data_IF_817710347668
#
_entry.id   IF_817710347668
#
_cell.length_a   1.000
_cell.length_b   1.000
_cell.length_c   1.000
_cell.angle_alpha   90.00
_cell.angle_beta   90.00
_cell.angle_gamma   90.00
#
_symmetry.space_group_name_H-M   'P 1'
#
loop_
_entity.id
_entity.type
_entity.pdbx_description
1 polymer ?
#
# COMPACT_ATOMS: atom_id res chain seq x y z
N UNK A 1 -21.00 -27.63 7.96
CA UNK A 1 -20.89 -26.14 7.52
C UNK A 1 -20.59 -25.15 8.78
N UNK A 2 -19.77 -24.24 8.30
CA UNK A 2 -19.12 -23.29 9.13
C UNK A 2 -19.82 -22.22 9.04
N UNK A 3 -20.22 -21.69 10.24
CA UNK A 3 -21.14 -20.59 10.18
C UNK A 3 -20.39 -19.57 8.97
N UNK A 4 -21.25 -18.69 8.67
CA UNK A 4 -20.78 -17.34 7.22
C UNK A 4 -20.35 -16.54 8.39
N UNK A 5 -18.99 -16.22 8.44
CA UNK A 5 -19.05 -15.05 9.19
C UNK A 5 -18.71 -14.07 8.57
N UNK A 6 -19.21 -12.72 8.95
CA UNK A 6 -19.92 -11.35 8.51
C UNK A 6 -18.88 -10.72 7.98
N UNK A 7 -18.82 -10.31 6.61
CA UNK A 7 -17.78 -9.59 5.79
C UNK A 7 -18.58 -8.32 6.29
N UNK A 8 -19.64 -7.87 6.23
CA UNK A 8 -19.53 -6.32 6.40
C UNK A 8 -19.09 -5.27 6.93
N UNK A 9 -18.08 -5.72 8.36
CA UNK A 9 -16.81 -5.25 8.95
C UNK A 9 -15.65 -4.80 8.36
N UNK A 10 -15.52 -5.71 7.76
CA UNK A 10 -13.93 -5.26 6.81
C UNK A 10 -14.23 -4.45 5.81
N UNK A 11 -15.66 -4.69 5.23
CA UNK A 11 -15.60 -4.04 3.74
C UNK A 11 -16.13 -2.59 4.37
N UNK A 12 -16.91 -2.49 5.42
CA UNK A 12 -16.76 -0.80 5.88
C UNK A 12 -15.66 -0.15 6.28
N UNK A 13 -14.58 -0.76 6.71
CA UNK A 13 -13.56 -0.29 6.99
C UNK A 13 -12.63 -0.15 5.75
N UNK A 14 -12.54 -0.98 4.63
CA UNK A 14 -12.40 -0.27 3.86
C UNK A 14 -13.06 1.20 2.92
N UNK A 15 -14.56 0.74 3.37
CA UNK A 15 -15.28 2.00 2.50
C UNK A 15 -14.76 3.21 3.19
N UNK A 16 -14.59 3.04 4.62
CA UNK A 16 -13.88 4.58 5.27
C UNK A 16 -12.54 5.04 5.13
N UNK A 17 -11.57 4.03 4.67
CA UNK A 17 -10.31 4.38 4.36
C UNK A 17 -10.38 5.20 2.99
N UNK A 18 -11.20 4.59 2.01
CA UNK A 18 -11.28 4.92 0.53
C UNK A 18 -11.68 6.64 0.74
N UNK A 19 -13.34 6.18 1.75
CA UNK A 19 -13.68 8.33 1.89
C UNK A 19 -12.53 8.79 2.25
N UNK A 20 -11.68 8.29 3.11
CA UNK A 20 -10.61 9.79 3.85
C UNK A 20 -9.61 9.60 2.63
N UNK A 21 -9.02 8.90 2.24
CA UNK A 21 -7.85 8.99 0.94
C UNK A 21 -8.34 9.37 -0.15
N UNK A 22 -9.81 9.51 -0.49
CA UNK A 22 -9.85 9.74 -2.02
C UNK A 22 -10.84 11.07 -1.36
N UNK A 23 -10.87 12.04 -0.17
CA UNK A 23 -11.74 13.19 0.13
C UNK A 23 -10.24 13.97 0.12
N UNK A 24 -9.14 13.40 0.81
CA UNK A 24 -8.19 14.49 1.27
C UNK A 24 -7.35 14.48 0.04
N UNK A 25 -7.13 13.64 -1.37
CA UNK A 25 -6.94 13.94 -2.59
C UNK A 25 -7.28 14.89 -3.45
N UNK A 26 -8.51 14.78 -3.01
CA UNK A 26 -9.51 15.76 -3.67
C UNK A 26 -9.00 17.02 -3.22
N UNK A 27 -8.97 17.96 -2.04
CA UNK A 27 -8.73 19.10 -1.31
C UNK A 27 -7.40 19.89 -2.66
N UNK A 28 -8.15 20.91 -3.23
CA UNK A 28 -6.92 21.79 -3.92
C UNK A 28 -5.49 21.96 -3.34
N UNK A 29 -4.54 21.70 -4.13
CA UNK A 29 -2.95 21.51 -3.51
C UNK A 29 -2.52 20.25 -2.88
N UNK A 30 -3.63 19.60 -2.54
CA UNK A 30 -3.13 18.17 -2.13
C UNK A 30 -2.05 17.10 -3.09
N UNK A 31 -1.70 17.93 -4.04
CA UNK A 31 -0.69 17.44 -5.24
C UNK A 31 0.73 18.09 -4.80
N UNK A 32 0.61 19.33 -3.77
CA UNK A 32 2.09 19.89 -3.67
C UNK A 32 2.86 18.80 -2.41
N UNK A 33 4.20 18.60 -3.24
CA UNK A 33 4.66 17.27 -1.91
C UNK A 33 4.88 18.36 -0.72
N UNK A 34 5.11 19.83 -1.24
CA UNK A 34 5.30 20.67 0.49
C UNK A 34 4.49 21.14 1.09
N UNK A 35 3.03 20.68 0.57
CA UNK A 35 1.94 21.07 1.27
C UNK A 35 1.56 20.15 2.45
N UNK A 36 0.76 21.02 3.17
CA UNK A 36 0.21 20.86 4.76
C UNK A 36 -0.92 19.67 4.56
N UNK A 37 -1.35 19.35 2.96
CA UNK A 37 -2.50 18.20 2.95
C UNK A 37 -1.85 17.10 2.32
N UNK A 38 -0.69 17.27 1.56
CA UNK A 38 0.23 16.47 1.30
C UNK A 38 0.92 15.71 2.91
N UNK A 39 1.00 16.20 2.87
CA UNK A 39 1.93 16.00 4.81
C UNK A 39 0.66 15.07 5.83
N UNK A 40 -0.19 15.45 5.85
CA UNK A 40 -1.09 14.72 6.50
C UNK A 40 -1.93 13.57 6.10
N UNK A 41 -1.74 13.32 4.47
CA UNK A 41 -1.97 11.88 3.29
C UNK A 41 -0.68 10.94 3.69
N UNK A 42 0.35 11.78 3.71
CA UNK A 42 1.63 10.72 4.35
C UNK A 42 1.60 9.98 5.68
N UNK A 43 0.79 11.43 6.90
CA UNK A 43 -0.05 10.61 7.74
C UNK A 43 -0.77 9.74 7.73
N UNK A 44 -1.61 9.98 7.25
CA UNK A 44 -2.36 8.99 6.98
C UNK A 44 -2.28 7.37 6.81
N UNK A 45 -1.74 7.47 5.49
CA UNK A 45 -0.70 6.20 4.73
C UNK A 45 0.26 5.74 6.13
N UNK A 46 0.49 6.51 6.35
CA UNK A 46 1.91 6.75 7.91
C UNK A 46 0.85 5.32 8.88
N UNK A 47 -0.40 6.41 9.28
CA UNK A 47 -1.25 5.18 10.23
C UNK A 47 -1.98 4.11 9.64
N UNK A 48 -1.70 4.11 8.48
CA UNK A 48 -2.03 2.81 7.82
C UNK A 48 -0.88 1.41 7.70
N UNK A 49 -0.49 2.21 7.67
CA UNK A 49 1.16 0.99 8.17
C UNK A 49 0.85 0.20 9.39
N UNK A 50 0.89 1.35 10.64
CA UNK A 50 0.86 1.22 12.06
C UNK A 50 -0.52 0.24 12.30
N UNK A 51 -1.77 0.76 11.69
CA UNK A 51 -2.94 -0.15 12.09
C UNK A 51 -2.60 -1.61 11.40
N UNK A 52 -2.01 -1.50 10.40
CA UNK A 52 -1.71 -2.84 9.71
C UNK A 52 -1.21 -3.49 10.45
N UNK A 53 0.08 -3.35 10.89
CA UNK A 53 1.05 -4.17 12.08
C UNK A 53 0.40 -4.01 13.06
N UNK A 54 -1.08 -3.68 13.72
CA UNK A 54 -1.45 -3.47 15.13
C UNK A 54 -2.59 -4.26 15.05
N UNK A 55 -3.02 -4.49 13.78
CA UNK A 55 -4.41 -5.04 13.76
C UNK A 55 -4.34 -6.33 12.77
N UNK A 56 -2.82 -7.23 12.62
CA UNK A 56 -2.71 -7.48 11.25
C UNK A 56 -3.49 -9.09 11.37
N UNK A 57 -3.75 -9.54 10.09
CA UNK A 57 -4.98 -10.69 10.93
C UNK A 57 -3.85 -12.15 10.17
N UNK A 58 -2.92 -12.29 10.30
CA UNK A 58 -1.98 -13.27 9.75
C UNK A 58 -1.18 -13.30 10.76
N UNK A 59 -0.64 -15.03 10.79
CA UNK A 59 -0.40 -15.16 12.35
C UNK A 59 1.56 -15.10 11.90
N UNK A 60 2.12 -13.71 11.82
CA UNK A 60 3.49 -13.55 11.63
C UNK A 60 4.49 -13.47 13.14
N UNK A 61 3.75 -13.45 14.18
CA UNK A 61 4.58 -13.43 15.49
C UNK A 61 4.87 -11.19 15.43
N UNK A 62 5.96 -11.05 16.66
CA UNK A 62 6.25 -9.94 16.26
C UNK A 62 7.26 -9.09 15.24
N UNK A 63 8.04 -10.17 15.42
CA UNK A 63 9.05 -9.91 14.49
C UNK A 63 8.37 -9.38 12.61
N UNK A 64 7.40 -10.24 12.43
CA UNK A 64 6.68 -10.04 11.04
C UNK A 64 6.63 -8.35 10.83
N UNK A 65 5.66 -8.44 11.93
CA UNK A 65 4.67 -6.84 12.29
C UNK A 65 5.92 -5.98 11.86
N UNK A 66 6.92 -5.96 12.54
CA UNK A 66 8.01 -4.72 12.78
C UNK A 66 9.33 -5.02 10.81
N UNK A 67 9.13 -5.63 10.44
CA UNK A 67 9.50 -5.84 9.38
C UNK A 67 8.76 -5.52 8.54
N UNK A 68 7.11 -5.25 8.46
CA UNK A 68 6.42 -5.19 7.24
C UNK A 68 6.02 -3.42 7.73
N UNK A 69 6.21 -3.23 8.91
CA UNK A 69 6.37 -1.86 9.17
C UNK A 69 7.03 -1.23 8.58
N UNK A 70 8.31 -1.21 9.06
CA UNK A 70 10.27 -0.76 8.46
C UNK A 70 9.85 -0.81 7.06
N UNK A 71 9.78 -1.85 6.57
CA UNK A 71 9.50 -1.75 5.06
C UNK A 71 8.06 -0.76 4.02
N UNK A 72 7.58 -0.89 4.80
CA UNK A 72 6.43 0.06 4.88
C UNK A 72 6.53 1.71 4.61
N UNK A 73 7.40 1.91 5.83
CA UNK A 73 7.93 3.67 6.34
C UNK A 73 8.90 3.72 5.33
N UNK A 74 10.14 2.62 5.17
CA UNK A 74 11.05 3.03 3.75
C UNK A 74 10.73 3.07 2.56
N UNK A 75 9.42 2.30 2.04
CA UNK A 75 8.54 2.70 0.79
C UNK A 75 8.11 4.20 0.54
N UNK A 76 7.36 4.60 1.79
CA UNK A 76 6.48 5.54 2.30
C UNK A 76 7.91 6.83 1.69
N UNK A 77 8.88 6.78 2.22
CA UNK A 77 10.03 7.37 2.17
C UNK A 77 10.69 7.71 0.97
N UNK A 78 10.69 6.41 0.05
CA UNK A 78 10.90 6.42 -1.48
C UNK A 78 9.86 7.32 -2.14
N UNK A 79 8.93 7.11 -1.79
CA UNK A 79 7.64 7.92 -2.17
C UNK A 79 7.15 9.58 -1.93
N UNK A 80 7.53 9.89 -0.67
CA UNK A 80 7.98 11.24 -0.53
C UNK A 80 9.64 12.21 -0.84
N UNK A 81 10.23 11.09 -1.04
CA UNK A 81 11.33 12.33 -1.59
C UNK A 81 11.94 12.19 -3.38
N UNK A 82 11.46 13.02 -3.58
CA UNK A 82 11.97 12.92 -5.37
C UNK A 82 13.47 13.23 -5.55
N UNK A 83 14.65 13.23 -4.55
CA UNK A 83 16.23 13.32 -4.36
C UNK A 83 16.15 11.27 -4.74
N UNK A 84 15.64 10.81 -4.00
CA UNK A 84 15.94 9.25 -4.07
C UNK A 84 16.22 9.19 -5.59
N UNK A 85 14.97 9.66 -6.58
CA UNK A 85 15.27 9.59 -7.70
C UNK A 85 16.11 9.91 -8.57
N UNK A 86 16.23 11.29 -7.99
CA UNK A 86 17.48 12.00 -8.97
C UNK A 86 18.75 10.72 -8.53
N UNK A 87 19.42 10.72 -7.58
CA UNK A 87 19.93 9.68 -6.98
C UNK A 87 20.26 8.37 -7.76
N UNK A 88 19.01 7.93 -7.73
CA UNK A 88 18.96 6.61 -8.24
C UNK A 88 19.40 6.49 -10.01
N UNK A 89 18.36 7.35 -10.67
CA UNK A 89 18.89 8.06 -12.51
C UNK A 89 19.44 9.19 -12.69
N UNK A 90 20.35 9.82 -12.02
CA UNK A 90 21.14 10.54 -12.28
C UNK A 90 20.40 11.94 -12.83
N UNK A 91 19.39 12.04 -12.90
CA UNK A 91 18.31 13.43 -13.67
C UNK A 91 18.05 14.35 -12.83
N UNK A 92 18.36 15.79 -12.53
CA UNK A 92 18.18 16.56 -11.77
C UNK A 92 16.75 17.16 -12.59
N UNK A 93 15.68 17.53 -11.50
CA UNK A 93 14.45 17.77 -11.90
C UNK A 93 14.55 19.38 -12.45
N UNK A 94 14.35 20.13 -13.61
CA UNK A 94 14.03 21.43 -14.63
C UNK A 94 13.48 21.62 -14.13
N UNK A 95 11.88 20.98 -13.22
CA UNK A 95 10.76 21.49 -12.92
C UNK A 95 9.76 20.53 -11.98
N UNK A 96 8.46 21.09 -12.43
CA UNK A 96 7.66 20.13 -10.95
C UNK A 96 6.88 19.36 -11.57
N UNK A 97 6.99 18.90 -12.86
CA UNK A 97 6.33 17.34 -13.00
C UNK A 97 7.44 16.42 -13.31
N UNK A 98 8.58 17.15 -13.77
CA UNK A 98 10.16 15.99 -13.60
C UNK A 98 10.09 15.51 -12.63
N UNK A 99 10.17 16.45 -11.29
CA UNK A 99 10.09 16.00 -10.05
C UNK A 99 8.99 15.58 -9.74
N UNK A 100 7.72 14.96 -9.66
CA UNK A 100 6.82 13.96 -9.81
C UNK A 100 7.21 12.86 -10.19
N UNK A 101 7.58 12.94 -11.94
CA UNK A 101 7.79 12.01 -12.24
C UNK A 101 9.20 11.30 -11.45
N UNK A 102 10.39 11.85 -11.26
CA UNK A 102 11.06 11.21 -10.50
C UNK A 102 11.08 11.04 -9.25
N UNK A 103 10.02 11.50 -8.26
CA UNK A 103 9.04 10.36 -6.82
C UNK A 103 8.64 9.42 -7.26
N UNK A 104 7.63 9.17 -8.42
CA UNK A 104 6.90 8.01 -8.58
C UNK A 104 8.17 6.65 -9.14
N UNK A 105 8.65 7.16 -9.90
CA UNK A 105 9.81 6.02 -10.18
C UNK A 105 11.02 6.15 -9.19
N UNK A 106 11.07 6.61 -8.62
CA UNK A 106 12.21 6.34 -7.37
C UNK A 106 11.41 5.31 -5.97
N UNK A 107 10.41 5.51 -6.03
CA UNK A 107 9.50 4.36 -5.55
C UNK A 107 8.98 3.22 -6.09
N UNK A 108 9.03 3.17 -7.20
CA UNK A 108 9.07 1.85 -8.25
C UNK A 108 9.82 1.33 -7.55
N UNK A 109 11.32 2.09 -8.05
CA UNK A 109 12.75 1.15 -7.82
C UNK A 109 12.85 0.78 -6.39
N UNK A 110 12.68 1.62 -5.70
CA UNK A 110 12.30 1.38 -3.90
C UNK A 110 11.48 0.43 -3.73
N UNK A 111 10.38 0.40 -4.12
CA UNK A 111 9.47 -1.44 -4.04
C UNK A 111 10.15 -2.19 -4.79
N UNK A 112 10.91 -2.54 -5.40
CA UNK A 112 12.06 -3.38 -6.41
C UNK A 112 12.58 -3.93 -5.14
N UNK A 113 13.67 -2.90 -4.91
CA UNK A 113 14.39 -3.18 -3.83
C UNK A 113 14.01 -3.98 -2.12
N UNK A 114 12.93 -3.42 -1.89
CA UNK A 114 12.18 -3.49 -0.34
C UNK A 114 11.84 -4.78 -0.88
N UNK A 115 10.94 -5.67 -1.97
CA UNK A 115 10.21 -6.63 -2.26
C UNK A 115 11.83 -7.69 -2.17
N UNK A 116 12.57 -7.54 -2.74
CA UNK A 116 13.51 -8.53 -2.76
C UNK A 116 13.94 -8.41 -1.33
N UNK A 117 14.74 -7.57 -0.62
CA UNK A 117 14.62 -7.48 0.54
C UNK A 117 13.21 -8.18 1.66
N UNK A 118 12.77 -7.89 1.34
CA UNK A 118 11.30 -8.68 2.00
C UNK A 118 11.49 -10.21 1.90
N UNK A 119 11.31 -10.78 0.81
CA UNK A 119 11.59 -12.00 0.09
C UNK A 119 12.98 -13.07 0.67
N UNK A 120 13.87 -11.92 1.23
CA UNK A 120 15.56 -12.38 2.01
C UNK A 120 15.44 -12.47 3.09
N UNK A 121 14.67 -11.18 3.88
CA UNK A 121 14.92 -11.22 5.28
C UNK A 121 13.66 -12.66 5.90
N UNK A 122 12.52 -12.36 5.00
CA UNK A 122 11.63 -13.58 5.18
C UNK A 122 12.31 -15.37 5.33
N UNK A 123 13.04 -15.20 4.30
CA UNK A 123 13.98 -16.86 4.30
C UNK A 123 15.06 -17.04 5.34
N UNK A 124 15.75 -15.84 5.31
CA UNK A 124 16.46 -15.44 6.56
C UNK A 124 15.86 -16.24 8.07
N UNK A 125 14.73 -15.87 8.44
CA UNK A 125 14.01 -15.49 9.67
C UNK A 125 13.75 -17.32 9.51
N UNK A 126 12.99 -17.79 8.51
CA UNK A 126 12.82 -19.22 8.59
C UNK A 126 13.83 -20.38 8.77
N UNK A 127 15.01 -19.90 8.53
CA UNK A 127 16.34 -20.63 7.82
C UNK A 127 16.36 -20.94 9.88
N UNK A 128 16.45 -19.47 10.33
CA UNK A 128 16.82 -19.42 11.55
C UNK A 128 15.52 -19.92 13.11
N UNK A 129 14.68 -20.39 12.51
CA UNK A 129 13.71 -20.85 13.77
C UNK A 129 13.91 -22.12 13.66
N UNK A 130 13.92 -22.79 15.16
CA UNK A 130 14.24 -25.00 14.99
C UNK A 130 13.06 -24.80 16.34
N UNK A 131 12.17 -26.04 16.18
CA UNK A 131 11.38 -26.57 14.98
C UNK A 131 11.13 -25.61 14.19
N UNK A 132 10.91 -26.33 12.58
CA UNK A 132 10.42 -25.88 11.62
C UNK A 132 9.40 -25.87 11.04
N UNK A 133 8.16 -26.16 12.19
CA UNK A 133 6.89 -26.24 11.34
C UNK A 133 6.27 -25.16 11.08
N UNK A 134 5.60 -25.59 9.62
CA UNK A 134 4.32 -23.96 9.11
C UNK A 134 5.54 -23.42 8.03
N UNK A 135 6.42 -23.41 8.19
CA UNK A 135 7.58 -22.69 6.80
C UNK A 135 6.64 -21.84 5.96
N UNK A 136 6.07 -22.56 5.06
CA UNK A 136 5.10 -22.41 4.08
C UNK A 136 4.18 -21.37 4.25
N UNK A 137 3.14 -21.51 5.06
CA UNK A 137 2.37 -20.65 5.47
C UNK A 137 2.73 -19.46 6.05
N UNK A 138 3.38 -19.60 7.29
CA UNK A 138 4.33 -18.48 7.96
C UNK A 138 5.15 -17.66 7.14
N UNK A 139 5.60 -17.97 5.54
CA UNK A 139 6.06 -17.04 4.10
C UNK A 139 4.86 -15.98 4.07
N UNK A 140 4.14 -17.19 3.70
CA UNK A 140 2.87 -16.33 2.24
C UNK A 140 2.44 -15.34 3.32
N UNK A 141 2.30 -15.44 4.62
CA UNK A 141 1.58 -14.32 5.80
C UNK A 141 2.78 -13.39 5.63
N UNK A 142 3.85 -13.85 6.16
CA UNK A 142 4.74 -12.35 6.17
C UNK A 142 5.16 -11.58 4.83
N UNK A 143 5.30 -12.23 3.65
CA UNK A 143 5.60 -11.63 2.64
C UNK A 143 4.03 -10.88 2.00
N UNK A 144 2.67 -11.18 2.19
CA UNK A 144 1.59 -10.59 2.48
C UNK A 144 1.39 -9.50 3.22
N UNK A 145 1.91 -9.39 4.36
CA UNK A 145 1.90 -8.23 5.43
C UNK A 145 3.04 -7.15 4.65
N UNK A 146 4.04 -7.78 4.22
CA UNK A 146 4.51 -6.72 3.91
C UNK A 146 4.54 -6.27 2.68
N UNK A 147 4.04 -6.89 1.49
CA UNK A 147 3.68 -6.32 0.45
C UNK A 147 2.56 -5.51 0.40
N UNK A 148 1.66 -5.80 1.85
CA UNK A 148 0.54 -4.79 1.49
C UNK A 148 1.53 -3.48 2.32
N UNK A 149 2.16 -3.83 3.27
CA UNK A 149 2.85 -2.28 3.79
C UNK A 149 3.21 -1.70 2.75
N UNK A 150 4.65 -2.20 1.82
CA UNK A 150 4.91 -1.16 0.55
C UNK A 150 3.89 -1.08 -0.25
N UNK A 151 2.72 -1.37 -0.73
CA UNK A 151 2.30 -1.05 -1.51
C UNK A 151 1.11 -0.01 -1.06
N UNK A 152 0.84 -0.04 0.34
CA UNK A 152 0.28 1.49 0.93
C UNK A 152 0.56 2.76 0.89
N UNK A 153 2.25 2.77 0.37
CA UNK A 153 3.11 4.00 -0.11
C UNK A 153 2.44 4.66 -1.33
N UNK A 154 1.95 3.53 -2.26
CA UNK A 154 0.87 4.43 -3.36
C UNK A 154 -0.04 5.29 -3.69
N UNK A 155 -0.49 5.34 -1.83
CA UNK A 155 -1.67 5.68 -1.94
C UNK A 155 -1.70 7.51 -1.83
N UNK A 156 0.01 7.92 -1.73
CA UNK A 156 0.72 9.69 -1.93
C UNK A 156 -0.02 9.97 -3.28
N UNK A 157 0.27 8.67 -4.33
CA UNK A 157 0.27 9.47 -5.80
C UNK A 157 -0.95 9.78 -5.80
N UNK A 158 -1.91 9.54 -5.47
CA UNK A 158 -3.23 9.97 -5.40
C UNK A 158 -4.06 10.98 -5.83
N UNK A 159 -3.32 12.00 -5.40
CA UNK A 159 -3.83 13.72 -5.76
C UNK A 159 -2.97 13.58 -7.15
N UNK A 160 -1.56 13.32 -7.24
CA UNK A 160 -1.36 13.33 -8.81
C UNK A 160 -2.27 13.13 -9.66
N UNK A 161 -2.99 11.94 -9.30
CA UNK A 161 -3.80 10.84 -10.43
C UNK A 161 -4.74 11.98 -10.61
N UNK A 162 -5.33 12.93 -9.30
CA UNK A 162 -6.67 13.79 -9.24
C UNK A 162 -6.50 15.20 -10.40
N UNK A 163 -5.82 15.62 -9.59
CA UNK A 163 -5.20 16.83 -10.30
C UNK A 163 -4.27 17.05 -11.63
N UNK A 164 -4.11 15.76 -12.41
CA UNK A 164 -3.09 15.99 -13.28
C UNK A 164 -3.73 16.54 -14.60
N UNK A 165 -3.51 18.10 -14.50
CA UNK A 165 -3.94 19.50 -15.59
C UNK A 165 -3.14 18.77 -16.56
N UNK A 166 -3.77 18.69 -17.86
CA UNK A 166 -2.65 18.72 -19.13
C UNK A 166 -3.00 17.00 -20.06
N UNK A 167 -3.55 16.27 -18.96
CA UNK A 167 -3.92 14.85 -19.62
C UNK A 167 -5.42 15.07 -19.91
N UNK A 168 -5.67 14.47 -20.87
CA UNK A 168 -7.12 14.35 -21.96
C UNK A 168 -8.15 13.82 -20.51
N UNK A 169 -9.10 14.41 -20.35
CA UNK A 169 -9.93 14.15 -19.42
C UNK A 169 -10.34 12.76 -19.39
N UNK A 170 -10.63 12.20 -21.16
CA UNK A 170 -10.88 10.48 -20.69
C UNK A 170 -9.90 9.42 -20.77
N UNK A 171 -9.16 10.02 -20.62
CA UNK A 171 -7.50 9.12 -20.31
C UNK A 171 -7.57 8.68 -18.80
N UNK A 172 -7.38 9.80 -17.93
CA UNK A 172 -7.69 10.08 -16.67
C UNK A 172 -8.73 9.33 -16.08
N UNK A 173 -10.10 9.68 -16.61
CA UNK A 173 -11.43 8.99 -16.16
C UNK A 173 -11.23 7.25 -16.63
N UNK A 174 -10.42 6.74 -17.39
CA UNK A 174 -10.62 5.46 -17.74
C UNK A 174 -9.33 5.02 -16.96
N UNK A 175 -8.26 5.56 -16.45
CA UNK A 175 -7.19 5.31 -15.35
C UNK A 175 -7.69 4.81 -13.96
N UNK A 176 -8.79 6.02 -13.40
CA UNK A 176 -9.32 5.92 -12.42
C UNK A 176 -10.07 5.04 -12.34
N UNK A 177 -10.61 4.37 -13.25
CA UNK A 177 -11.73 3.49 -13.88
C UNK A 177 -11.25 2.34 -13.51
N UNK A 178 -9.88 2.02 -13.89
CA UNK A 178 -9.15 0.89 -13.54
C UNK A 178 -8.35 0.13 -13.06
N UNK A 179 -8.45 1.70 -11.50
CA UNK A 179 -7.91 1.82 -10.13
C UNK A 179 -9.23 1.17 -9.42
N UNK A 180 -10.51 1.56 -9.68
CA UNK A 180 -11.75 1.46 -9.47
C UNK A 180 -11.92 -0.38 -9.22
N UNK A 181 -11.60 -0.77 -10.54
CA UNK A 181 -11.83 -1.84 -10.92
C UNK A 181 -11.10 -2.67 -10.03
N UNK A 182 -9.99 -2.59 -10.12
CA UNK A 182 -9.08 -3.59 -9.42
C UNK A 182 -9.36 -3.43 -8.06
N UNK A 183 -9.85 -2.01 -7.02
CA UNK A 183 -10.19 -2.01 -5.92
C UNK A 183 -11.33 -2.72 -5.74
N UNK A 184 -12.58 -3.01 -6.42
CA UNK A 184 -13.61 -3.85 -6.20
C UNK A 184 -13.45 -5.49 -6.61
N UNK A 185 -12.38 -5.91 -7.47
CA UNK A 185 -11.79 -6.83 -7.12
C UNK A 185 -10.97 -7.34 -6.08
N UNK A 186 -10.17 -6.20 -5.27
CA UNK A 186 -9.19 -6.80 -4.03
C UNK A 186 -10.72 -6.93 -2.74
N UNK A 187 -11.73 -6.12 -3.27
CA UNK A 187 -12.61 -6.16 -1.74
C UNK A 187 -13.52 -7.09 -2.18
N UNK A 188 -13.87 -7.83 -2.83
CA UNK A 188 -14.10 -9.28 -3.59
C UNK A 188 -13.08 -10.49 -3.23
N UNK A 189 -11.98 -10.23 -3.49
CA UNK A 189 -11.43 -11.15 -2.65
C UNK A 189 -11.19 -11.66 -1.11
N UNK A 190 -11.20 -10.14 -0.34
CA UNK A 190 -11.07 -9.86 0.77
C UNK A 190 -12.41 -10.66 1.61
N UNK A 191 -13.66 -10.57 0.70
CA UNK A 191 -14.96 -11.26 1.41
C UNK A 191 -14.54 -12.84 1.21
N UNK A 192 -13.82 -13.07 -0.26
CA UNK A 192 -13.57 -14.68 0.20
C UNK A 192 -12.07 -14.74 1.05
N UNK A 193 -11.22 -14.05 1.26
CA UNK A 193 -10.27 -14.15 2.82
C UNK A 193 -11.22 -14.12 3.88
N UNK A 194 -11.95 -13.37 4.04
CA UNK A 194 -12.58 -13.21 5.44
C UNK A 194 -13.01 -14.25 6.06
N UNK A 195 -14.15 -14.92 4.83
CA UNK A 195 -14.56 -16.49 5.26
C UNK A 195 -13.69 -17.29 5.44
N UNK A 196 -12.63 -17.17 5.04
CA UNK A 196 -11.83 -19.02 5.10
C UNK A 196 -10.86 -18.37 6.30
N UNK A 197 -10.47 -17.50 6.43
CA UNK A 197 -9.20 -17.20 7.11
C UNK A 197 -9.77 -17.64 8.57
N UNK A 198 -8.37 -18.00 9.68
CA UNK A 198 -8.42 -18.88 11.00
C UNK A 198 -7.64 -17.21 11.86
N UNK A 199 -8.22 -16.57 12.25
CA UNK A 199 -7.43 -15.07 12.89
C UNK A 199 -6.41 -15.85 13.99
N UNK A 200 -5.58 -15.32 14.64
CA UNK A 200 -4.52 -15.85 15.98
C UNK A 200 -5.84 -15.65 16.92
N UNK A 201 -5.80 -16.72 17.60
CA UNK A 201 -6.82 -16.57 19.23
C UNK A 201 -6.98 -15.29 19.93
N UNK A 202 -5.88 -14.36 20.12
CA UNK A 202 -5.54 -13.39 20.54
C UNK A 202 -5.52 -12.13 20.04
N UNK A 203 -5.76 -12.28 18.80
CA UNK A 203 -6.10 -11.10 17.38
C UNK A 203 -6.85 -10.01 18.33
N UNK A 204 -6.77 -9.07 18.62
CA UNK A 204 -7.42 -7.81 18.42
C UNK A 204 -8.19 -7.42 17.69
N UNK A 205 -9.78 -7.58 17.54
CA UNK A 205 -10.33 -7.42 16.18
C UNK A 205 -9.35 -7.51 14.46
N UNK A 206 -9.48 -8.58 14.31
CA UNK A 206 -8.82 -9.34 13.41
C UNK A 206 -10.04 -8.76 11.47
N UNK A 207 -11.12 -8.25 12.15
CA UNK A 207 -11.42 -7.43 10.58
C UNK A 207 -11.13 -6.44 10.46
N UNK A 208 -10.32 -5.52 11.20
CA UNK A 208 -9.14 -4.56 10.75
C UNK A 208 -8.49 -4.40 9.79
N UNK A 209 -7.49 -5.66 10.22
CA UNK A 209 -6.28 -6.08 8.88
C UNK A 209 -7.18 -6.79 7.91
N UNK A 210 -8.08 -7.74 7.70
CA UNK A 210 -8.90 -8.11 6.67
C UNK A 210 -9.29 -7.13 5.87
N UNK A 211 -9.77 -6.09 6.24
CA UNK A 211 -10.19 -4.71 5.44
C UNK A 211 -9.04 -3.75 4.73
N UNK A 212 -7.97 -3.75 5.83
CA UNK A 212 -7.04 -2.80 5.08
C UNK A 212 -6.01 -3.41 4.39
N UNK A 213 -5.62 -4.35 4.20
CA UNK A 213 -5.39 -5.57 3.50
C UNK A 213 -5.35 -5.25 1.89
N UNK A 214 -6.38 -5.71 1.50
CA UNK A 214 -6.78 -5.13 0.22
C UNK A 214 -6.85 -3.92 -0.64
N UNK A 215 -7.41 -2.68 0.50
CA UNK A 215 -7.00 -1.08 0.26
C UNK A 215 -5.32 -0.66 0.62
N UNK A 216 -4.68 -1.65 0.97
CA UNK A 216 -3.16 -1.37 1.12
C UNK A 216 -2.47 -1.96 -0.75
N UNK A 217 -2.89 -2.78 -0.59
CA UNK A 217 -2.62 -3.66 -1.90
C UNK A 217 -3.02 -3.05 -3.23
N UNK A 218 -4.31 -1.99 -2.84
CA UNK A 218 -5.17 -1.41 -3.84
C UNK A 218 -3.76 0.19 -4.21
N UNK A 219 -3.13 0.66 -3.17
CA UNK A 219 -1.89 1.81 -3.16
C UNK A 219 -1.19 1.49 -4.09
N UNK A 220 -0.53 -0.07 -4.43
CA UNK A 220 0.14 -0.31 -5.49
C UNK A 220 -0.36 0.37 -7.17
N UNK A 221 -1.77 0.03 -7.30
CA UNK A 221 -2.45 0.25 -8.45
C UNK A 221 -2.52 1.39 -8.93
N UNK A 222 -2.55 2.27 -7.68
CA UNK A 222 -2.69 3.67 -7.84
C UNK A 222 -0.93 4.53 -8.53
N UNK A 223 0.11 3.96 -7.71
CA UNK A 223 1.17 4.31 -8.12
C UNK A 223 1.31 3.95 -9.36
N UNK A 224 0.87 2.54 -10.00
CA UNK A 224 1.50 1.86 -11.38
C UNK A 224 0.63 3.09 -12.43
N UNK A 225 -0.78 3.33 -11.60
CA UNK A 225 -1.71 4.05 -12.52
C UNK A 225 -1.04 5.44 -13.02
N UNK A 226 -0.60 5.87 -12.08
CA UNK A 226 -0.02 7.76 -12.25
C UNK A 226 1.22 7.34 -12.96
N UNK A 227 2.30 6.50 -12.95
CA UNK A 227 3.07 5.98 -13.62
C UNK A 227 2.84 5.75 -15.54
N UNK A 228 1.74 5.18 -15.41
CA UNK A 228 1.21 4.63 -16.78
C UNK A 228 0.73 5.89 -17.15
N UNK A 229 0.24 7.21 -16.69
CA UNK A 229 -0.63 8.43 -17.11
C UNK A 229 0.77 9.43 -17.73
N UNK A 230 1.44 9.40 -16.82
CA UNK A 230 2.96 10.21 -17.35
C UNK A 230 3.97 9.67 -18.54
N UNK A 231 3.34 8.52 -19.27
CA UNK A 231 4.07 8.00 -20.24
C UNK A 231 3.07 8.15 -21.59
N UNK A 232 2.00 8.52 -21.37
CA UNK A 232 0.97 8.83 -22.23
C UNK A 232 0.59 10.28 -22.52
#
# INVERSE_FOLDING_TARGET
>A
MQPSRSVTRPLLVQIVAYVVLVALACIPGSANVGGVVYSLLLSVVGVLIMLSAFFTPLRDGLPGRITACVLGFCSMICAATPFLGELVFGVHPDGVERSESLSVSAWLAGCATLLVMLLVVSFARQMARNPRTDMIVQMSHMVMDGVSCIAAAGWCFLPMLMHADGVRPVVRALTLAAVALVALALAAMSCLWTRDVRPLDDARSPWIGMGMMPLMLTGAAVGIAVLVMLLV
#
